data_IF_336030850315
#
_entry.id   IF_336030850315
#
_cell.length_a   1.000
_cell.length_b   1.000
_cell.length_c   1.000
_cell.angle_alpha   90.00
_cell.angle_beta   90.00
_cell.angle_gamma   90.00
#
_symmetry.space_group_name_H-M   'P 1'
#
loop_
_entity.id
_entity.type
_entity.pdbx_description
1 polymer ?
#
# COMPACT_ATOMS: atom_id res chain seq x y z
N UNK A 1 18.44 -20.54 3.64
CA UNK A 1 18.78 -20.47 4.81
C UNK A 1 19.96 -19.55 4.98
N UNK A 2 20.49 -18.89 6.10
CA UNK A 2 21.72 -18.24 6.03
C UNK A 2 22.58 -19.07 7.18
N UNK A 3 24.07 -18.97 6.88
CA UNK A 3 24.86 -20.00 7.18
C UNK A 3 25.80 -19.27 7.61
N UNK A 4 26.44 -18.47 8.08
CA UNK A 4 27.51 -17.74 8.85
C UNK A 4 27.14 -16.35 8.00
N UNK A 5 27.82 -16.09 6.24
CA UNK A 5 27.60 -14.68 5.32
C UNK A 5 26.75 -15.22 4.30
N UNK A 6 26.48 -16.07 4.16
CA UNK A 6 25.56 -16.61 3.10
C UNK A 6 24.37 -17.31 2.90
N UNK A 7 23.40 -17.42 2.25
CA UNK A 7 21.96 -18.21 2.01
C UNK A 7 22.59 -19.24 1.20
N UNK A 8 22.45 -20.47 2.41
CA UNK A 8 22.46 -21.90 1.63
C UNK A 8 20.88 -22.64 1.23
N UNK A 9 20.88 -23.39 0.22
CA UNK A 9 19.57 -23.93 0.02
C UNK A 9 19.48 -25.13 0.97
N UNK A 10 18.37 -25.35 1.55
CA UNK A 10 17.80 -26.31 2.60
C UNK A 10 16.39 -26.97 2.10
N UNK A 11 15.93 -27.82 2.36
CA UNK A 11 14.50 -28.27 2.32
C UNK A 11 13.31 -27.62 3.13
N UNK A 12 12.02 -27.38 2.49
CA UNK A 12 11.47 -26.76 3.27
C UNK A 12 10.66 -26.85 4.81
N UNK A 13 10.88 -28.37 5.14
CA UNK A 13 10.72 -28.62 6.29
C UNK A 13 11.56 -27.86 7.10
N UNK A 14 13.07 -27.83 6.65
CA UNK A 14 14.07 -27.25 7.68
C UNK A 14 13.38 -25.91 7.59
N UNK A 15 13.72 -25.07 6.72
CA UNK A 15 13.36 -23.80 6.43
C UNK A 15 12.35 -23.22 7.29
N UNK A 16 11.02 -23.83 7.45
CA UNK A 16 9.74 -23.53 7.74
C UNK A 16 10.03 -23.95 9.54
N UNK A 17 9.96 -24.97 9.83
CA UNK A 17 10.46 -25.02 11.55
C UNK A 17 12.09 -23.74 12.28
N UNK A 18 12.60 -23.61 11.58
CA UNK A 18 13.69 -22.42 11.57
C UNK A 18 13.05 -21.03 11.37
N UNK A 19 11.95 -20.55 10.49
CA UNK A 19 11.46 -19.47 10.55
C UNK A 19 10.10 -19.85 11.52
N UNK A 20 9.69 -20.65 11.68
CA UNK A 20 8.51 -20.77 13.04
C UNK A 20 9.00 -20.68 14.07
N UNK A 21 10.39 -21.26 14.43
CA UNK A 21 11.37 -20.49 15.81
C UNK A 21 11.59 -19.55 15.98
N UNK A 22 11.98 -18.97 14.84
CA UNK A 22 12.20 -17.62 14.96
C UNK A 22 11.02 -16.91 15.37
N UNK A 23 9.77 -16.83 15.57
CA UNK A 23 8.78 -16.39 15.01
C UNK A 23 7.98 -16.21 16.74
N UNK A 24 8.58 -17.80 16.86
CA UNK A 24 7.90 -18.44 18.20
C UNK A 24 8.91 -17.94 19.89
N UNK A 25 9.98 -17.32 19.37
CA UNK A 25 11.25 -16.69 20.23
C UNK A 25 10.63 -15.40 20.28
N UNK A 26 10.68 -14.71 19.34
CA UNK A 26 10.45 -13.22 19.70
C UNK A 26 8.64 -13.35 20.43
N UNK A 27 8.04 -14.01 19.82
CA UNK A 27 6.71 -13.89 20.75
C UNK A 27 6.57 -13.92 22.44
N UNK A 28 7.53 -15.14 22.17
CA UNK A 28 7.73 -15.44 23.81
C UNK A 28 8.27 -14.36 24.69
N UNK A 29 9.55 -14.05 24.29
CA UNK A 29 9.96 -12.67 24.81
C UNK A 29 8.70 -11.08 24.96
N UNK A 30 8.48 -10.93 23.77
CA UNK A 30 7.55 -9.96 23.42
C UNK A 30 6.69 -10.34 22.59
N UNK A 31 4.97 -10.38 22.88
CA UNK A 31 4.09 -10.50 22.08
C UNK A 31 4.30 -9.22 20.58
N UNK A 32 4.62 -7.89 21.35
CA UNK A 32 4.98 -6.53 20.00
C UNK A 32 6.11 -6.67 19.54
N UNK A 33 7.03 -7.82 19.22
CA UNK A 33 8.33 -7.62 18.82
C UNK A 33 8.31 -8.39 17.50
N UNK A 34 7.14 -8.78 16.88
CA UNK A 34 7.23 -9.41 15.78
C UNK A 34 6.02 -8.59 14.86
N UNK A 35 6.94 -8.11 13.58
CA UNK A 35 6.07 -7.16 12.70
C UNK A 35 5.97 -7.95 11.50
N UNK A 36 5.14 -7.48 10.22
CA UNK A 36 5.10 -8.09 8.98
C UNK A 36 4.95 -6.51 8.16
N UNK A 37 6.04 -6.42 7.10
CA UNK A 37 5.97 -5.67 5.74
C UNK A 37 5.56 -6.01 4.51
N UNK A 38 4.86 -5.63 4.04
CA UNK A 38 4.68 -6.04 2.69
C UNK A 38 3.60 -6.47 2.54
N UNK A 39 3.20 -7.67 0.79
CA UNK A 39 1.57 -7.94 0.88
C UNK A 39 1.15 -7.82 -0.38
N UNK A 40 1.31 -6.38 -1.14
CA UNK A 40 0.90 -5.62 -1.90
C UNK A 40 1.18 -6.06 -3.35
N UNK A 41 2.23 -6.77 -3.50
CA UNK A 41 2.51 -7.70 -4.82
C UNK A 41 1.89 -9.12 -5.03
N UNK A 42 1.69 -9.19 -3.84
CA UNK A 42 0.82 -11.14 -3.95
C UNK A 42 -0.66 -10.98 -4.40
N UNK A 43 -1.65 -11.93 -4.20
CA UNK A 43 -2.67 -11.80 -4.73
C UNK A 43 -3.63 -11.32 -3.21
N UNK A 44 -4.90 -11.27 -3.32
CA UNK A 44 -5.60 -11.23 -2.47
C UNK A 44 -5.52 -12.34 -1.38
N UNK A 45 -5.74 -13.17 -1.63
CA UNK A 45 -5.86 -14.78 -1.02
C UNK A 45 -4.80 -14.62 -0.33
N UNK A 46 -3.32 -14.59 -0.79
CA UNK A 46 -1.66 -14.29 -0.49
C UNK A 46 -1.99 -13.32 0.99
N UNK A 47 -2.21 -11.90 0.47
CA UNK A 47 -2.60 -10.98 1.77
C UNK A 47 -3.62 -11.35 2.94
N UNK A 48 -4.81 -12.45 2.69
CA UNK A 48 -5.34 -12.84 3.58
C UNK A 48 -5.23 -13.89 4.47
N UNK A 49 -4.37 -14.94 4.14
CA UNK A 49 -3.47 -15.97 4.46
C UNK A 49 -2.54 -15.51 5.77
N UNK A 50 -1.59 -14.23 5.39
CA UNK A 50 -0.78 -13.76 6.37
C UNK A 50 -1.91 -13.27 7.41
N UNK A 51 -2.75 -12.14 7.05
CA UNK A 51 -4.12 -11.94 8.27
C UNK A 51 -4.38 -12.72 8.99
N UNK A 52 -4.76 -13.83 8.54
CA UNK A 52 -5.02 -14.57 9.55
C UNK A 52 -4.07 -15.48 10.17
N UNK A 53 -2.64 -15.71 9.91
CA UNK A 53 -2.05 -16.07 10.58
C UNK A 53 -1.29 -14.99 11.43
N UNK A 54 -1.30 -14.03 11.11
CA UNK A 54 -0.72 -12.64 11.56
C UNK A 54 -2.00 -12.47 13.00
N UNK A 55 -3.00 -12.43 12.74
CA UNK A 55 -4.62 -12.35 13.74
C UNK A 55 -4.49 -13.85 14.52
N UNK A 56 -4.03 -14.75 14.27
CA UNK A 56 -4.19 -16.20 15.28
C UNK A 56 -3.09 -16.11 16.16
N UNK A 57 -1.56 -15.38 15.47
CA UNK A 57 -0.58 -14.75 16.69
C UNK A 57 -0.55 -13.66 17.51
N UNK A 58 -1.71 -12.93 17.03
CA UNK A 58 -1.51 -11.81 17.87
C UNK A 58 -0.61 -10.72 17.11
N UNK A 59 -0.34 -10.86 16.12
CA UNK A 59 0.85 -10.24 15.18
C UNK A 59 -0.30 -8.81 15.14
N UNK A 60 -0.18 -7.58 15.63
CA UNK A 60 -0.57 -6.36 15.25
C UNK A 60 0.20 -5.21 14.63
N UNK A 61 1.44 -5.48 14.05
CA UNK A 61 2.04 -4.38 13.64
C UNK A 61 2.46 -5.13 12.17
N UNK A 62 1.77 -5.21 11.64
CA UNK A 62 1.50 -5.49 9.76
C UNK A 62 1.16 -4.44 9.15
N UNK A 63 1.52 -4.04 8.19
CA UNK A 63 1.41 -2.77 6.96
C UNK A 63 2.20 -3.52 5.29
N UNK A 64 0.62 -3.54 4.48
CA UNK A 64 0.91 -3.62 3.24
C UNK A 64 1.60 -2.54 2.86
N UNK A 65 1.66 -1.44 2.97
CA UNK A 65 2.30 -0.35 2.44
C UNK A 65 3.78 0.01 2.93
N UNK A 66 4.85 0.31 2.01
CA UNK A 66 5.95 0.97 2.70
C UNK A 66 6.36 2.13 3.22
N UNK A 67 5.61 2.87 3.62
CA UNK A 67 5.53 3.74 3.94
C UNK A 67 5.61 5.37 2.92
N UNK A 68 4.43 4.86 1.81
CA UNK A 68 4.59 5.55 0.45
C UNK A 68 2.84 5.82 0.04
N UNK A 69 2.12 4.82 0.57
CA UNK A 69 0.69 5.15 0.41
C UNK A 69 0.06 6.31 1.67
N UNK A 70 -1.12 6.15 1.48
CA UNK A 70 -1.92 6.92 2.88
C UNK A 70 -2.48 6.23 3.90
N UNK A 71 -3.31 6.71 4.31
CA UNK A 71 -3.85 6.21 5.74
C UNK A 71 -4.66 5.10 5.26
N UNK A 72 -5.03 3.89 5.56
CA UNK A 72 -6.06 2.78 5.36
C UNK A 72 -7.32 3.56 5.32
N UNK A 73 -7.71 4.55 6.14
CA UNK A 73 -9.09 4.99 5.84
C UNK A 73 -9.51 6.05 4.81
N UNK A 74 -8.94 6.76 3.85
CA UNK A 74 -9.17 6.87 2.69
C UNK A 74 -10.36 6.03 2.00
N UNK A 75 -9.95 4.61 2.09
CA UNK A 75 -10.64 3.47 1.43
C UNK A 75 -12.68 3.55 2.01
N UNK A 76 -12.69 4.37 3.17
CA UNK A 76 -14.01 4.71 3.81
C UNK A 76 -14.59 6.16 2.79
N UNK A 77 -13.65 6.82 2.50
CA UNK A 77 -14.46 7.77 1.69
C UNK A 77 -15.48 7.45 0.47
N UNK A 78 -15.80 8.41 -0.09
CA UNK A 78 -16.96 8.25 -1.40
C UNK A 78 -16.16 8.02 -2.59
N UNK A 79 -15.84 6.49 -2.87
CA UNK A 79 -15.03 5.99 -4.15
C UNK A 79 -15.47 6.46 -5.53
N UNK A 80 -14.87 6.93 -6.13
CA UNK A 80 -14.62 7.31 -7.65
C UNK A 80 -14.29 5.84 -8.18
N UNK A 81 -14.80 5.19 -9.37
CA UNK A 81 -14.03 5.05 -10.49
C UNK A 81 -13.46 5.30 -11.29
N UNK A 82 -12.60 4.89 -12.32
CA UNK A 82 -11.43 5.41 -12.97
C UNK A 82 -12.77 6.29 -13.98
N UNK A 83 -13.77 5.18 -14.59
CA UNK A 83 -14.58 5.80 -15.81
C UNK A 83 -15.52 6.83 -15.03
N UNK A 84 -16.07 7.03 -14.07
CA UNK A 84 -16.62 8.23 -12.82
C UNK A 84 -15.52 9.31 -13.24
N UNK A 85 -13.94 9.40 -12.69
CA UNK A 85 -13.40 10.21 -12.53
C UNK A 85 -13.21 10.68 -14.08
N UNK A 86 -13.06 10.07 -15.20
CA UNK A 86 -13.02 10.48 -16.31
C UNK A 86 -14.14 10.84 -17.08
N UNK A 87 -15.30 10.76 -16.68
CA UNK A 87 -16.72 11.59 -17.04
C UNK A 87 -17.00 12.70 -16.19
N UNK A 88 -16.24 12.74 -14.82
CA UNK A 88 -16.38 13.88 -13.84
C UNK A 88 -16.12 15.20 -14.99
N UNK A 89 -16.82 16.37 -14.41
CA UNK A 89 -16.68 17.80 -14.51
C UNK A 89 -15.63 18.11 -14.35
N UNK A 90 -15.31 18.11 -13.15
CA UNK A 90 -13.74 18.29 -12.59
C UNK A 90 -13.50 17.47 -11.76
N UNK A 91 -12.30 17.54 -12.23
CA UNK A 91 -11.04 16.60 -11.66
C UNK A 91 -9.94 17.25 -10.56
N UNK A 92 -9.65 17.19 -9.41
CA UNK A 92 -9.02 17.90 -8.83
C UNK A 92 -7.70 16.77 -8.60
N UNK A 93 -6.43 17.07 -8.78
CA UNK A 93 -4.94 16.30 -9.17
C UNK A 93 -4.38 16.59 -7.43
N UNK A 94 -4.52 15.66 -6.70
CA UNK A 94 -4.06 15.63 -5.31
C UNK A 94 -2.64 14.64 -5.37
N UNK A 95 -1.95 14.44 -6.63
CA UNK A 95 -1.21 13.25 -6.63
C UNK A 95 0.05 13.20 -7.31
N UNK A 96 1.12 12.55 -7.17
CA UNK A 96 2.01 12.24 -7.86
C UNK A 96 1.65 12.35 -8.97
N UNK A 97 2.81 12.33 -10.02
CA UNK A 97 3.35 12.68 -11.43
C UNK A 97 2.69 11.02 -12.10
N UNK A 98 1.55 11.27 -12.73
CA UNK A 98 0.55 10.02 -12.95
C UNK A 98 1.44 9.27 -14.17
N UNK A 99 2.04 10.12 -14.76
CA UNK A 99 3.07 9.46 -16.14
C UNK A 99 3.71 8.83 -15.94
N UNK A 100 4.59 9.27 -14.85
CA UNK A 100 5.59 8.32 -14.23
C UNK A 100 5.15 6.61 -13.03
N UNK A 101 4.15 7.34 -12.55
CA UNK A 101 3.64 5.88 -11.86
C UNK A 101 3.06 5.38 -12.14
N UNK A 102 1.77 5.99 -12.65
CA UNK A 102 -0.02 5.18 -13.24
C UNK A 102 0.31 5.83 -14.49
N UNK A 103 1.04 5.16 -15.60
CA UNK A 103 0.48 5.59 -16.96
C UNK A 103 -0.49 5.33 -17.77
N UNK A 104 -1.30 4.26 -17.74
CA UNK A 104 -2.52 3.78 -17.91
C UNK A 104 -3.75 5.19 -17.54
N UNK A 105 -3.69 5.17 -16.29
CA UNK A 105 -4.57 6.51 -15.79
C UNK A 105 -4.33 7.74 -16.50
N UNK A 106 -2.88 8.13 -16.37
CA UNK A 106 -2.62 9.66 -17.02
C UNK A 106 -2.67 9.61 -18.58
N UNK A 107 -2.82 8.69 -19.19
CA UNK A 107 -3.47 8.24 -20.72
C UNK A 107 -5.26 8.55 -20.60
N UNK A 108 -5.59 7.92 -19.40
CA UNK A 108 -7.33 8.53 -19.54
C UNK A 108 -7.57 9.64 -18.67
N UNK A 109 -6.93 9.94 -18.03
CA UNK A 109 -7.54 11.37 -17.37
C UNK A 109 -6.70 12.51 -18.72
N UNK A 110 -5.52 12.06 -19.39
CA UNK A 110 -5.21 13.35 -20.66
C UNK A 110 -6.10 13.01 -21.73
N UNK A 111 -6.54 12.25 -22.01
CA UNK A 111 -7.96 11.90 -23.07
C UNK A 111 -9.08 12.78 -22.83
N UNK A 112 -9.57 12.63 -21.73
CA UNK A 112 -10.71 13.23 -20.78
C UNK A 112 -10.46 14.79 -20.71
N UNK A 113 -9.03 15.64 -20.69
CA UNK A 113 -8.78 16.66 -20.53
C UNK A 113 -8.55 17.48 -22.02
N UNK A 114 -8.16 16.83 -22.91
CA UNK A 114 -7.85 16.78 -24.16
C UNK A 114 -9.66 17.00 -24.85
N UNK A 115 -10.17 15.85 -24.77
CA UNK A 115 -11.59 16.20 -25.40
C UNK A 115 -12.33 16.62 -24.98
N UNK A 116 -12.12 17.67 -23.60
CA UNK A 116 -12.63 18.28 -22.78
C UNK A 116 -13.85 18.48 -22.10
N UNK A 117 -13.88 16.99 -22.03
CA UNK A 117 -15.12 16.11 -20.87
C UNK A 117 -14.78 16.68 -19.29
N UNK A 118 -13.46 16.69 -19.08
CA UNK A 118 -13.74 16.95 -17.65
C UNK A 118 -12.41 18.06 -17.80
N UNK A 119 -12.15 19.03 -16.80
CA UNK A 119 -11.62 19.91 -16.62
C UNK A 119 -10.81 19.67 -15.15
N UNK A 120 -9.64 19.85 -15.93
CA UNK A 120 -8.22 18.88 -14.41
C UNK A 120 -8.08 20.57 -13.47
N UNK A 121 -8.00 20.63 -12.08
CA UNK A 121 -7.84 21.56 -11.26
C UNK A 121 -6.11 20.73 -10.76
N UNK A 122 -5.08 21.52 -11.04
CA UNK A 122 -3.92 20.31 -10.54
C UNK A 122 -3.42 21.05 -9.56
N UNK A 123 -2.85 20.38 -8.25
CA UNK A 123 -1.98 21.24 -7.16
C UNK A 123 -0.83 20.68 -6.84
N UNK A 124 0.41 20.53 -7.49
CA UNK A 124 1.13 20.24 -7.80
C UNK A 124 2.69 21.15 -7.13
N UNK A 125 3.77 20.79 -6.11
CA UNK A 125 4.82 21.31 -6.34
C UNK A 125 5.65 21.04 -7.63
N UNK A 126 5.79 20.75 -8.11
CA UNK A 126 6.65 20.61 -9.51
C UNK A 126 5.70 20.01 -10.63
N UNK A 127 5.85 20.88 -12.12
CA UNK A 127 4.59 20.47 -13.01
C UNK A 127 4.81 18.67 -13.39
N UNK A 128 3.61 18.31 -13.79
CA UNK A 128 3.71 16.48 -13.64
C UNK A 128 3.20 16.79 -15.36
N UNK A 129 3.32 15.16 -15.62
CA UNK A 129 2.91 14.72 -17.34
C UNK A 129 1.41 15.60 -17.65
N UNK A 130 0.80 15.76 -16.34
CA UNK A 130 -0.66 16.11 -16.81
C UNK A 130 -0.94 17.79 -16.67
N UNK A 131 0.21 18.57 -16.26
CA UNK A 131 0.69 20.22 -16.21
C UNK A 131 0.00 20.65 -17.70
N UNK A 132 0.16 20.13 -18.73
CA UNK A 132 0.18 21.21 -19.80
C UNK A 132 -1.27 20.82 -19.98
N UNK A 133 -2.53 19.95 -19.77
CA UNK A 133 -3.74 19.61 -19.76
C UNK A 133 -4.51 19.86 -18.71
N UNK A 134 -3.93 20.11 -18.17
CA UNK A 134 -4.35 21.42 -16.88
C UNK A 134 -5.54 22.59 -17.26
N UNK A 135 -6.71 22.45 -17.25
CA UNK A 135 -7.07 23.46 -16.81
C UNK A 135 -6.77 24.68 -15.79
N UNK A 136 -6.46 24.33 -14.76
CA UNK A 136 -5.50 25.23 -13.88
C UNK A 136 -4.39 24.45 -13.05
N UNK A 137 -3.38 25.20 -13.29
CA UNK A 137 -2.03 24.29 -12.19
C UNK A 137 -1.82 25.33 -11.27
N UNK A 138 -1.68 25.35 -10.12
CA UNK A 138 -1.65 25.92 -9.08
C UNK A 138 -0.01 25.10 -7.79
N UNK A 139 1.10 26.25 -7.75
CA UNK A 139 1.79 25.47 -7.63
C UNK A 139 1.86 25.90 -6.10
N UNK A 140 2.86 24.77 -4.95
CA UNK A 140 2.68 24.81 -3.61
C UNK A 140 4.15 24.55 -3.51
N UNK A 141 4.55 24.84 -1.83
CA UNK A 141 5.85 24.86 -1.49
C UNK A 141 5.75 23.52 -0.32
N UNK A 142 6.16 22.74 -0.31
CA UNK A 142 6.30 21.77 0.55
C UNK A 142 6.10 22.06 1.91
N UNK A 143 5.02 21.36 2.37
CA UNK A 143 4.00 21.64 3.93
C UNK A 143 3.02 22.78 3.28
N UNK A 144 3.27 23.43 2.57
CA UNK A 144 1.93 24.71 2.01
C UNK A 144 0.42 24.41 1.69
N UNK A 145 0.44 22.85 1.20
CA UNK A 145 -0.62 22.34 0.43
C UNK A 145 -1.88 22.47 0.40
N UNK A 146 -2.37 22.04 1.83
CA UNK A 146 -3.56 22.51 2.19
C UNK A 146 -3.85 24.06 2.62
N UNK A 147 -3.07 25.07 2.69
CA UNK A 147 -3.34 26.43 2.57
C UNK A 147 -3.85 26.83 1.30
N UNK A 148 -2.96 26.35 -0.22
CA UNK A 148 -2.61 26.78 -1.15
C UNK A 148 -4.03 25.89 -2.14
N UNK A 149 -4.57 24.37 -1.94
CA UNK A 149 -5.67 24.07 -2.12
C UNK A 149 -6.73 25.23 -1.50
N UNK A 150 -6.70 25.88 -0.30
CA UNK A 150 -7.96 26.65 -0.17
C UNK A 150 -8.10 27.76 -0.17
N UNK A 151 -7.41 28.56 -0.52
CA UNK A 151 -6.87 29.74 -1.22
C UNK A 151 -7.43 29.80 -2.52
N UNK A 152 -6.82 28.82 -3.32
CA UNK A 152 -7.16 28.85 -5.02
C UNK A 152 -8.91 28.64 -5.20
N UNK A 153 -9.19 27.13 -4.37
CA UNK A 153 -10.68 26.66 -4.43
C UNK A 153 -11.54 27.70 -3.49
N UNK A 154 -10.98 28.77 -2.61
CA UNK A 154 -12.00 29.83 -2.51
C UNK A 154 -12.53 30.93 -3.77
N UNK A 155 -11.66 31.31 -4.53
CA UNK A 155 -11.91 32.24 -5.93
C UNK A 155 -13.24 31.80 -6.71
N UNK A 156 -13.43 32.90 -7.59
CA UNK A 156 -15.03 32.56 -7.73
C UNK A 156 -15.36 31.67 -9.26
N UNK A 157 -13.76 31.66 -9.76
CA UNK A 157 -13.55 31.15 -10.84
C UNK A 157 -13.10 29.58 -10.74
N UNK A 158 -12.82 29.00 -9.40
CA UNK A 158 -13.13 27.56 -9.24
C UNK A 158 -14.34 26.97 -8.66
N UNK A 159 -15.14 28.23 -7.69
CA UNK A 159 -15.69 27.54 -7.15
C UNK A 159 -17.53 27.73 -8.52
N UNK A 160 -17.52 28.57 -9.60
CA UNK A 160 -18.15 27.92 -10.60
C UNK A 160 -17.81 27.01 -11.38
N UNK A 161 -16.31 26.37 -11.18
CA UNK A 161 -16.55 25.34 -12.06
C UNK A 161 -16.85 24.01 -11.07
N UNK A 162 -16.38 24.33 -10.13
CA UNK A 162 -16.74 22.96 -8.97
C UNK A 162 -18.56 22.93 -8.91
N UNK A 163 -19.20 23.52 -9.16
CA UNK A 163 -20.35 23.80 -9.04
C UNK A 163 -21.09 23.40 -10.34
N UNK A 164 -20.43 22.78 -11.20
CA UNK A 164 -20.84 22.31 -12.53
C UNK A 164 -21.53 21.04 -12.80
N UNK A 165 -21.03 20.43 -11.71
CA UNK A 165 -21.61 19.08 -11.51
C UNK A 165 -20.01 17.86 -11.24
N UNK A 166 -20.58 17.13 -10.88
CA UNK A 166 -19.66 15.82 -10.51
C UNK A 166 -18.09 16.54 -10.12
N UNK A 167 -17.73 16.27 -9.01
CA UNK A 167 -16.16 16.58 -8.62
C UNK A 167 -15.04 15.11 -8.15
N UNK A 168 -14.16 15.12 -8.44
CA UNK A 168 -13.64 13.38 -8.35
C UNK A 168 -12.25 14.37 -7.79
N UNK A 169 -11.85 13.65 -6.69
CA UNK A 169 -10.34 13.88 -6.41
C UNK A 169 -9.42 12.86 -6.57
N UNK A 170 -8.64 13.03 -7.15
CA UNK A 170 -7.35 12.35 -7.87
C UNK A 170 -6.67 11.83 -6.37
N UNK A 171 -5.60 11.32 -5.56
CA UNK A 171 -5.10 11.95 -4.51
C UNK A 171 -4.40 10.52 -3.75
N UNK A 172 -2.74 10.84 -3.57
CA UNK A 172 -2.18 10.25 -3.19
C UNK A 172 -0.97 10.94 -2.87
N UNK A 173 -0.03 10.55 -2.31
CA UNK A 173 1.22 11.19 -1.69
C UNK A 173 2.10 11.70 -3.27
N UNK A 174 2.20 12.85 -3.21
CA UNK A 174 3.43 13.54 -3.88
C UNK A 174 4.81 13.22 -3.78
N UNK A 175 5.02 13.50 -2.14
CA UNK A 175 6.51 13.84 -1.72
C UNK A 175 6.51 12.63 -0.75
N UNK A 176 7.35 11.71 -0.66
CA UNK A 176 8.07 10.34 0.36
C UNK A 176 8.41 11.39 1.09
N UNK A 177 8.59 11.89 1.52
CA UNK A 177 9.97 13.12 2.54
C UNK A 177 8.64 13.95 3.57
N UNK A 178 7.30 13.88 2.77
CA UNK A 178 6.62 14.41 3.55
C UNK A 178 5.54 13.76 4.32
N UNK A 179 4.83 13.84 5.43
CA UNK A 179 3.85 13.27 5.73
C UNK A 179 2.72 13.30 5.18
N UNK A 180 2.11 12.03 5.20
CA UNK A 180 0.64 11.88 4.39
C UNK A 180 -0.63 12.49 5.13
N UNK A 181 -0.02 13.33 5.89
CA UNK A 181 -0.77 14.06 7.03
C UNK A 181 -1.33 15.40 6.07
N UNK A 182 -0.36 15.89 5.45
CA UNK A 182 -0.32 17.26 4.51
C UNK A 182 -1.08 16.97 3.51
N UNK A 183 -1.45 16.15 2.36
CA UNK A 183 -2.08 15.34 1.61
C UNK A 183 -3.28 15.16 2.31
N UNK A 184 -4.10 14.87 3.26
CA UNK A 184 -4.99 14.52 3.96
C UNK A 184 -5.69 15.76 4.60
N UNK A 185 -4.78 16.25 4.99
CA UNK A 185 -5.40 18.38 4.74
C UNK A 185 -6.03 18.76 3.64
N UNK A 186 -4.84 18.72 2.50
CA UNK A 186 -5.34 19.12 1.54
C UNK A 186 -6.74 18.91 1.17
N UNK A 187 -6.79 17.61 1.03
CA UNK A 187 -7.75 16.73 0.89
C UNK A 187 -9.42 17.22 1.73
N UNK A 188 -9.01 17.33 2.71
CA UNK A 188 -10.32 17.98 3.60
C UNK A 188 -10.67 19.40 3.37
N UNK A 189 -9.38 20.00 2.45
CA UNK A 189 -9.90 21.29 1.78
C UNK A 189 -10.78 21.23 1.18
N UNK A 190 -10.66 20.72 0.29
CA UNK A 190 -11.41 19.91 -1.12
C UNK A 190 -12.86 19.52 -0.72
N UNK A 191 -13.16 18.93 0.12
CA UNK A 191 -14.10 18.53 0.56
C UNK A 191 -14.85 19.82 1.71
N UNK A 192 -14.15 20.62 1.81
CA UNK A 192 -14.88 21.69 2.22
C UNK A 192 -15.72 22.68 0.62
N UNK A 193 -14.75 22.56 0.23
CA UNK A 193 -15.31 23.53 -1.21
C UNK A 193 -16.26 22.42 -1.80
N UNK A 194 -16.46 20.97 -2.22
CA UNK A 194 -16.54 20.17 -2.66
C UNK A 194 -17.47 18.97 -1.98
N UNK A 195 -18.18 19.20 -0.90
CA UNK A 195 -18.60 18.39 0.50
C UNK A 195 -19.25 17.00 -0.29
N UNK A 196 -19.61 16.82 -1.26
CA UNK A 196 -20.43 15.73 -2.09
C UNK A 196 -18.80 14.83 -3.81
N UNK A 197 -17.58 15.07 -3.53
CA UNK A 197 -16.66 14.97 -3.84
C UNK A 197 -16.20 13.60 -3.78
N UNK A 198 -16.12 12.79 -4.93
CA UNK A 198 -15.59 11.65 -4.62
C UNK A 198 -14.29 11.39 -4.97
N UNK A 199 -13.79 10.38 -4.30
CA UNK A 199 -12.01 9.74 -4.03
C UNK A 199 -11.65 8.82 -5.09
N UNK A 200 -10.51 9.10 -5.89
CA UNK A 200 -9.72 7.96 -6.37
C UNK A 200 -8.64 8.41 -5.93
N UNK A 201 -8.32 7.28 -4.80
CA UNK A 201 -6.80 7.23 -4.17
C UNK A 201 -5.87 6.23 -5.64
N UNK A 202 -4.97 6.71 -5.62
CA UNK A 202 -3.59 6.41 -6.28
C UNK A 202 -2.75 5.79 -5.46
N UNK A 203 -2.26 5.00 -5.96
CA UNK A 203 -1.30 3.70 -4.83
C UNK A 203 -0.03 3.39 -5.74
N UNK A 204 1.09 2.97 -5.37
CA UNK A 204 2.28 2.61 -6.35
C UNK A 204 2.56 1.69 -6.13
N UNK A 205 1.39 0.10 -5.89
CA UNK A 205 1.65 -1.13 -6.06
C UNK A 205 0.18 -1.44 -6.18
N UNK A 206 0.17 -2.58 -7.37
CA UNK A 206 -0.76 -3.25 -7.83
C UNK A 206 -2.00 -3.68 -6.88
N UNK A 207 -2.20 -3.90 -5.97
CA UNK A 207 -2.76 -5.05 -4.88
C UNK A 207 -2.84 -4.07 -3.59
N UNK A 208 -1.99 -3.02 -2.95
CA UNK A 208 -2.10 -1.91 -2.05
C UNK A 208 -4.16 -2.14 -1.29
N UNK A 209 -4.85 -1.75 -2.06
CA UNK A 209 -6.35 -1.86 -1.82
C UNK A 209 -6.94 -3.08 -1.21
N UNK A 210 -6.54 -4.35 -2.20
CA UNK A 210 -6.50 -5.94 -1.53
C UNK A 210 -6.29 -5.95 -0.01
N UNK A 211 -4.85 -6.01 -0.47
CA UNK A 211 -3.79 -6.29 1.26
C UNK A 211 -4.57 -6.00 2.13
N UNK A 212 -4.66 -4.18 2.44
CA UNK A 212 -5.11 -3.53 3.30
C UNK A 212 -6.17 -4.04 3.92
N UNK A 213 -7.27 -4.91 2.77
CA UNK A 213 -8.34 -4.41 3.12
C UNK A 213 -8.75 -5.95 3.58
N UNK A 214 -7.87 -7.31 2.98
CA UNK A 214 -7.58 -8.40 3.13
C UNK A 214 -7.19 -8.90 4.90
N UNK A 215 -6.94 -7.18 5.38
CA UNK A 215 -6.31 -7.27 7.07
C UNK A 215 -4.84 -6.92 7.16
N UNK A 216 -3.70 -6.97 6.23
CA UNK A 216 -2.25 -6.45 6.02
C UNK A 216 -2.39 -5.02 6.45
N UNK A 217 -2.77 -4.72 7.23
CA UNK A 217 -2.81 -3.36 7.69
C UNK A 217 -2.66 -2.75 9.31
N UNK A 218 -2.01 -2.05 9.96
CA UNK A 218 -2.11 -2.19 11.32
C UNK A 218 -3.61 -2.52 12.30
N UNK A 219 -3.09 -2.96 13.48
CA UNK A 219 -4.52 -3.41 14.17
C UNK A 219 -4.19 -2.78 15.49
N UNK A 220 -5.09 -2.11 16.39
CA UNK A 220 -5.18 -2.25 17.90
C UNK A 220 -4.17 -0.75 17.94
N UNK A 221 -4.44 -0.14 17.43
CA UNK A 221 -3.72 1.27 17.11
C UNK A 221 -1.77 1.05 17.50
N UNK A 222 -1.38 -0.21 16.53
CA UNK A 222 -0.18 0.16 15.97
C UNK A 222 0.11 0.77 14.81
N UNK A 223 1.12 1.16 14.94
CA UNK A 223 1.66 2.15 13.67
C UNK A 223 1.88 1.51 12.76
N UNK A 224 2.24 2.24 11.45
CA UNK A 224 2.81 2.10 9.96
C UNK A 224 3.65 1.61 9.67
N UNK A 225 4.15 1.67 8.79
CA UNK A 225 6.08 0.61 8.44
C UNK A 225 6.97 1.47 8.63
N UNK A 226 6.94 2.91 8.88
CA UNK A 226 7.47 3.57 8.95
C UNK A 226 7.84 3.51 11.38
N UNK A 227 6.42 3.82 11.29
CA UNK A 227 6.64 3.22 13.05
C UNK A 227 7.60 1.94 12.99
N UNK A 228 7.03 0.83 12.30
CA UNK A 228 7.53 -0.51 12.52
C UNK A 228 8.66 -0.54 12.17
N UNK A 229 9.14 0.28 11.21
CA UNK A 229 11.05 0.74 10.54
C UNK A 229 10.98 1.48 12.02
N UNK A 230 11.28 2.20 12.39
CA UNK A 230 11.51 3.43 13.57
C UNK A 230 11.28 2.49 15.14
N UNK A 231 10.39 1.61 15.13
CA UNK A 231 10.56 0.04 16.41
C UNK A 231 11.76 -0.67 16.22
N UNK A 232 11.94 -1.05 14.90
CA UNK A 232 12.83 -1.98 15.13
C UNK A 232 14.22 -1.27 15.14
N UNK A 233 14.31 -0.23 14.77
CA UNK A 233 15.72 0.39 14.61
C UNK A 233 15.79 0.87 16.22
N UNK A 234 15.33 1.23 17.13
CA UNK A 234 15.02 1.19 18.58
C UNK A 234 15.04 -0.22 19.19
N UNK A 235 14.79 -1.44 18.50
CA UNK A 235 15.30 -2.76 19.14
C UNK A 235 14.00 -3.46 19.76
N UNK A 236 12.87 -2.76 19.77
CA UNK A 236 11.81 -3.32 19.87
C UNK A 236 11.31 -4.46 18.85
N UNK A 237 11.30 -4.30 17.70
CA UNK A 237 10.99 -6.08 16.73
C UNK A 237 12.18 -6.85 17.15
N UNK A 238 11.84 -8.00 17.57
CA UNK A 238 12.96 -9.31 17.21
C UNK A 238 12.86 -9.88 16.47
N UNK A 239 11.92 -9.87 15.67
CA UNK A 239 11.56 -10.59 13.91
C UNK A 239 10.70 -9.54 13.36
N UNK A 240 11.36 -9.50 12.10
CA UNK A 240 11.02 -8.95 10.90
C UNK A 240 10.42 -9.88 9.52
N UNK A 241 9.08 -9.88 9.07
CA UNK A 241 8.69 -10.24 8.32
C UNK A 241 8.67 -9.47 7.24
N UNK A 242 9.23 -9.65 5.74
CA UNK A 242 9.04 -9.11 5.04
C UNK A 242 8.31 -10.09 3.71
N UNK A 243 7.22 -9.33 3.13
CA UNK A 243 6.34 -10.45 2.35
C UNK A 243 6.48 -9.90 0.68
N UNK A 244 7.15 -10.35 -0.13
CA UNK A 244 7.50 -9.39 -1.50
C UNK A 244 8.20 -8.15 -1.39
N UNK A 245 8.40 -7.58 -0.31
CA UNK A 245 9.18 -6.09 0.52
C UNK A 245 10.96 -6.32 -0.05
N UNK A 246 11.07 -5.10 -0.49
CA UNK A 246 12.19 -4.55 -0.38
C UNK A 246 12.61 -3.17 -0.07
N UNK A 247 12.49 -3.18 1.68
CA UNK A 247 12.55 -1.71 2.09
C UNK A 247 13.85 -0.62 1.74
N UNK A 248 14.84 -1.71 1.83
CA UNK A 248 16.05 -1.00 1.03
C UNK A 248 15.99 -0.07 0.03
N UNK A 249 14.89 -0.50 -1.02
CA UNK A 249 14.99 0.03 -2.19
C UNK A 249 13.67 1.11 -1.97
N UNK A 250 12.49 0.46 -1.26
CA UNK A 250 11.01 0.89 -1.84
C UNK A 250 11.16 2.33 -0.25
N UNK A 251 11.42 2.24 0.76
CA UNK A 251 11.63 3.20 1.65
C UNK A 251 12.39 4.52 1.37
N UNK A 252 11.61 5.99 1.55
CA UNK A 252 12.37 6.88 1.42
C UNK A 252 13.51 7.47 2.41
N UNK A 253 13.38 6.55 3.47
CA UNK A 253 14.31 6.68 4.36
C UNK A 253 15.37 5.58 4.61
N UNK A 254 16.39 5.28 3.90
CA UNK A 254 17.24 4.72 4.00
C UNK A 254 18.15 4.27 4.83
N UNK A 255 18.23 5.45 5.76
CA UNK A 255 18.80 5.60 7.35
C UNK A 255 18.17 4.34 7.93
N UNK A 256 16.84 5.22 8.14
CA UNK A 256 16.22 4.19 8.82
C UNK A 256 15.98 2.68 8.84
N UNK A 257 15.94 2.42 7.54
CA UNK A 257 15.66 0.63 7.52
C UNK A 257 17.03 0.25 7.30
N UNK A 258 18.22 0.85 7.08
CA UNK A 258 19.84 0.37 7.69
C UNK A 258 19.95 -0.24 8.76
N UNK A 259 18.98 1.02 9.99
CA UNK A 259 19.34 0.73 11.36
C UNK A 259 18.05 -0.31 11.63
N UNK A 260 17.27 -0.63 11.43
CA UNK A 260 16.22 -1.44 11.37
C UNK A 260 16.74 -3.34 11.26
N UNK A 261 17.03 -3.12 9.95
CA UNK A 261 17.57 -4.31 9.65
C UNK A 261 18.87 -4.81 9.94
N UNK A 262 19.90 -3.83 11.14
CA UNK A 262 20.67 -4.34 11.72
C UNK A 262 20.54 -4.64 12.94
N UNK A 263 19.97 -4.37 13.48
CA UNK A 263 19.24 -4.44 14.69
C UNK A 263 18.21 -5.60 14.95
N UNK A 264 17.08 -5.78 14.16
CA UNK A 264 16.19 -6.65 13.84
C UNK A 264 17.20 -7.87 14.38
N UNK A 265 16.99 -8.87 15.79
CA UNK A 265 17.50 -10.35 15.63
C UNK A 265 17.16 -11.41 14.47
N UNK A 266 15.87 -11.41 14.05
CA UNK A 266 15.52 -12.19 12.88
C UNK A 266 14.83 -11.78 11.88
N UNK A 267 15.37 -12.05 10.48
CA UNK A 267 15.00 -11.15 9.50
C UNK A 267 14.24 -13.14 8.80
N UNK A 268 12.99 -12.98 8.39
CA UNK A 268 12.63 -13.95 7.27
C UNK A 268 11.77 -13.18 6.12
N UNK A 269 12.50 -13.63 5.09
CA UNK A 269 11.54 -13.32 3.24
C UNK A 269 11.17 -14.06 2.88
N UNK A 270 9.79 -13.79 2.39
CA UNK A 270 9.28 -14.55 1.30
C UNK A 270 9.00 -13.70 0.31
N UNK A 271 9.96 -14.26 -0.71
CA UNK A 271 10.13 -13.16 -1.81
C UNK A 271 10.45 -13.99 -3.18
N UNK A 272 9.88 -13.60 -4.27
CA UNK A 272 10.15 -14.38 -5.72
C UNK A 272 11.56 -13.98 -6.50
N UNK A 273 11.77 -13.67 -5.97
CA UNK A 273 13.51 -13.29 -6.96
C UNK A 273 14.90 -12.28 -5.10
N UNK A 274 15.94 -12.56 -5.09
CA UNK A 274 17.04 -12.13 -4.14
C UNK A 274 16.82 -10.08 -4.46
N UNK A 275 17.00 -9.70 -3.71
CA UNK A 275 17.21 -8.50 -3.60
C UNK A 275 17.99 -7.77 -2.56
N UNK A 276 17.89 -6.37 -2.08
CA UNK A 276 18.69 -5.78 -1.10
C UNK A 276 18.42 -6.12 0.02
N UNK A 277 17.07 -6.26 0.16
CA UNK A 277 16.84 -6.63 1.55
C UNK A 277 16.83 -8.02 2.49
N UNK A 278 16.65 -8.97 1.53
CA UNK A 278 16.37 -9.96 1.59
C UNK A 278 17.79 -11.40 1.67
N UNK A 279 18.64 -10.43 0.92
CA UNK A 279 20.42 -10.63 0.88
C UNK A 279 20.67 -10.55 2.78
N UNK A 280 20.04 -9.86 3.29
CA UNK A 280 20.45 -9.94 5.07
C UNK A 280 19.77 -10.96 5.53
N UNK A 281 18.31 -11.36 4.85
CA UNK A 281 17.68 -12.59 5.58
C UNK A 281 18.15 -14.01 6.48
N UNK A 282 17.75 -14.11 7.30
CA UNK A 282 18.22 -15.14 8.18
C UNK A 282 17.18 -16.97 7.47
N UNK A 283 15.96 -16.96 7.03
CA UNK A 283 15.23 -17.42 6.18
C UNK A 283 14.89 -16.66 5.02
N UNK A 284 14.86 -16.88 3.48
CA UNK A 284 14.46 -17.07 2.67
C UNK A 284 13.66 -18.17 2.11
N UNK A 285 12.03 -18.11 1.70
CA UNK A 285 11.29 -18.64 1.60
C UNK A 285 10.98 -18.67 0.23
N UNK A 286 11.15 -19.08 -1.03
CA UNK A 286 10.84 -18.60 -2.15
C UNK A 286 9.37 -18.92 -2.65
N UNK A 287 9.23 -17.57 -3.26
CA UNK A 287 7.42 -17.71 -3.08
C UNK A 287 7.14 -17.47 -5.05
N UNK A 288 5.93 -17.79 -5.28
CA UNK A 288 5.66 -17.91 -6.89
C UNK A 288 5.68 -16.79 -7.37
N UNK A 289 5.45 -16.63 -8.99
CA UNK A 289 5.44 -14.67 -8.69
C UNK A 289 4.16 -15.33 -9.76
N UNK A 290 3.89 -13.60 -9.30
CA UNK A 290 2.50 -13.36 -10.64
C UNK A 290 1.27 -14.21 -11.33
N UNK A 291 2.52 -15.10 -12.62
CA UNK A 291 1.80 -15.64 -13.14
C UNK A 291 2.29 -17.27 -12.87
N UNK A 292 2.64 -17.61 -11.87
CA UNK A 292 2.66 -19.19 -11.52
C UNK A 292 1.62 -19.58 -10.58
N UNK A 293 0.70 -18.47 -10.37
CA UNK A 293 -0.08 -18.67 -9.16
C UNK A 293 -2.02 -18.43 -9.40
N UNK A 294 -2.55 -18.90 -9.37
CA UNK A 294 -3.64 -18.72 -9.06
C UNK A 294 -4.30 -17.45 -7.88
N UNK A 295 -5.81 -16.79 -8.19
CA UNK A 295 -5.90 -16.01 -6.96
C UNK A 295 -7.07 -14.73 -7.72
N UNK A 296 -6.75 -13.69 -6.42
CA UNK A 296 -7.26 -12.32 -7.40
C UNK A 296 -6.67 -11.36 -6.47
N UNK A 297 -6.86 -10.10 -7.73
CA UNK A 297 -6.19 -8.70 -7.14
C UNK A 297 -6.79 -7.86 -7.01
N UNK A 298 -6.99 -6.56 -6.25
CA UNK A 298 -7.86 -5.50 -6.78
C UNK A 298 -7.14 -4.44 -6.95
N UNK A 299 -6.83 -3.30 -8.05
CA UNK A 299 -6.72 -2.47 -8.18
C UNK A 299 -7.10 -1.01 -7.47
N UNK A 300 -6.74 0.05 -7.74
CA UNK A 300 -6.70 1.33 -6.75
C UNK A 300 -8.23 1.71 -7.08
N UNK A 301 -9.20 1.52 -7.77
CA UNK A 301 -10.85 1.73 -7.97
C UNK A 301 -11.74 0.73 -7.18
N UNK A 302 -10.93 -0.56 -6.58
CA UNK A 302 -11.37 -1.43 -6.01
C UNK A 302 -11.91 -2.38 -6.70
N UNK A 303 -11.66 -2.58 -8.15
CA UNK A 303 -11.77 -3.58 -8.88
C UNK A 303 -11.37 -5.01 -8.41
N UNK A 304 -11.40 -6.16 -8.34
CA UNK A 304 -11.53 -7.17 -8.25
C UNK A 304 -11.33 -8.23 -9.11
N UNK A 305 -10.23 -8.54 -9.83
CA UNK A 305 -9.71 -9.05 -11.13
C UNK A 305 -8.72 -10.88 -11.01
N UNK A 306 -8.90 -11.43 -12.02
CA UNK A 306 -8.72 -12.62 -11.42
C UNK A 306 -7.13 -13.08 -12.02
N UNK A 307 -6.18 -13.52 -11.18
CA UNK A 307 -5.34 -13.76 -11.41
C UNK A 307 -5.20 -15.29 -11.86
N UNK A 308 -4.76 -15.46 -13.38
CA UNK A 308 -4.57 -16.88 -13.35
C UNK A 308 -3.47 -17.59 -13.47
N UNK A 309 -3.08 -18.54 -13.36
CA UNK A 309 -2.27 -19.58 -13.54
C UNK A 309 -1.72 -19.78 -15.11
N UNK A 310 -0.30 -19.34 -15.37
CA UNK A 310 -0.08 -19.50 -16.99
C UNK A 310 0.88 -20.51 -17.17
N UNK A 311 1.94 -20.30 -16.45
CA UNK A 311 3.37 -21.34 -15.91
C UNK A 311 3.37 -22.00 -14.94
N UNK A 312 3.84 -23.17 -14.70
CA UNK A 312 4.19 -23.66 -13.59
C UNK A 312 5.13 -22.80 -12.64
N UNK A 313 5.22 -23.11 -11.38
CA UNK A 313 6.00 -22.02 -10.48
C UNK A 313 7.73 -23.11 -10.07
N UNK A 314 8.65 -21.91 -10.71
CA UNK A 314 10.11 -21.88 -10.74
C UNK A 314 10.55 -23.27 -9.80
N UNK A 315 10.67 -24.28 -10.23
CA UNK A 315 11.77 -24.90 -8.93
C UNK A 315 11.24 -25.73 -7.94
N UNK A 316 11.12 -25.13 -6.79
CA UNK A 316 10.26 -25.43 -5.40
C UNK A 316 9.59 -24.42 -4.75
N UNK A 317 9.25 -23.62 -5.61
CA UNK A 317 8.36 -22.19 -5.21
C UNK A 317 6.92 -22.67 -4.72
N UNK A 318 6.72 -21.84 -3.99
CA UNK A 318 5.02 -22.19 -3.76
C UNK A 318 4.14 -20.86 -3.21
N UNK A 319 3.00 -20.56 -3.72
CA UNK A 319 2.16 -19.55 -3.57
C UNK A 319 2.22 -19.02 -2.19
N UNK A 320 2.39 -17.72 -2.00
CA UNK A 320 2.57 -17.11 -0.24
C UNK A 320 1.54 -17.81 0.84
N UNK A 321 0.22 -17.80 -0.27
CA UNK A 321 -0.67 -18.39 0.94
C UNK A 321 -0.38 -19.90 1.45
N UNK A 322 -0.06 -20.70 0.48
CA UNK A 322 0.27 -22.16 1.26
C UNK A 322 1.57 -21.81 2.50
N UNK A 323 2.83 -21.10 2.16
CA UNK A 323 3.71 -21.15 2.83
C UNK A 323 3.05 -20.15 4.19
N UNK A 324 2.24 -19.48 4.58
CA UNK A 324 1.77 -19.13 5.61
C UNK A 324 0.66 -19.89 6.19
N UNK A 325 0.36 -20.65 5.42
CA UNK A 325 -0.61 -22.03 5.61
C UNK A 325 0.23 -23.05 6.49
N UNK A 326 1.33 -23.17 6.16
CA UNK A 326 2.40 -24.33 6.69
C UNK A 326 2.90 -23.80 7.68
N UNK A 327 3.13 -23.12 7.64
CA UNK A 327 3.92 -21.94 8.87
C UNK A 327 3.11 -21.73 10.25
N UNK A 328 1.34 -21.46 9.64
CA UNK A 328 0.57 -21.55 10.40
C UNK A 328 0.64 -22.90 11.37
N UNK A 329 0.52 -24.54 10.62
CA UNK A 329 0.60 -25.47 11.41
C UNK A 329 2.13 -25.88 12.49
N UNK A 330 3.48 -25.48 11.65
CA UNK A 330 4.72 -25.32 12.53
C UNK A 330 4.42 -24.58 13.61
N UNK A 331 3.57 -23.26 13.38
CA UNK A 331 3.39 -22.57 14.73
C UNK A 331 2.22 -22.92 15.86
N UNK A 332 1.35 -24.16 15.76
CA UNK A 332 0.45 -24.92 16.06
C UNK A 332 -1.06 -23.85 16.15
N UNK A 333 -0.70 -22.90 14.90
CA UNK A 333 -2.05 -22.33 15.17
C UNK A 333 -2.44 -22.18 14.00
N UNK A 334 -3.08 -23.44 13.64
CA UNK A 334 -3.84 -23.48 12.08
C UNK A 334 -4.88 -22.80 11.94
N UNK A 335 -4.72 -22.07 10.46
CA UNK A 335 -5.49 -21.63 9.73
C UNK A 335 -6.84 -22.32 9.05
N UNK A 336 -6.51 -23.01 9.19
CA UNK A 336 -7.73 -24.59 8.78
C UNK A 336 -8.02 -24.15 7.11
N UNK A 337 -6.89 -24.16 6.19
CA UNK A 337 -7.08 -23.63 4.80
C UNK A 337 -6.35 -25.16 4.35
N UNK A 338 -6.65 -25.67 3.21
CA UNK A 338 -6.25 -26.76 2.30
C UNK A 338 -6.61 -26.61 0.99
N UNK A 339 -7.20 -25.25 0.85
CA UNK A 339 -6.96 -25.24 -1.11
C UNK A 339 -6.86 -23.70 -1.36
N UNK A 340 -7.09 -22.99 -2.33
CA UNK A 340 -7.00 -22.10 -2.94
C UNK A 340 -8.81 -21.57 -2.78
N UNK A 341 -9.91 -22.53 -2.96
CA UNK A 341 -10.84 -22.33 -3.16
C UNK A 341 -10.99 -21.85 -1.73
N UNK A 342 -10.83 -22.91 -0.41
CA UNK A 342 -11.08 -22.99 0.87
C UNK A 342 -10.71 -21.35 1.92
N UNK A 343 -9.56 -20.98 0.99
CA UNK A 343 -9.41 -19.92 0.89
C UNK A 343 -10.17 -18.68 0.74
N UNK A 344 -10.50 -18.47 -0.50
CA UNK A 344 -11.26 -17.64 -1.31
C UNK A 344 -12.74 -17.91 -0.66
N UNK A 345 -13.30 -18.58 -0.27
CA UNK A 345 -14.46 -18.79 0.72
C UNK A 345 -14.66 -18.23 2.05
N UNK A 346 -13.28 -18.20 2.46
CA UNK A 346 -12.98 -17.84 4.15
C UNK A 346 -12.99 -16.33 3.30
N UNK A 347 -12.47 -15.79 3.16
CA UNK A 347 -11.81 -14.68 2.54
C UNK A 347 -13.34 -13.68 2.24
N UNK A 348 -14.32 -14.47 1.39
CA UNK A 348 -15.27 -13.34 0.95
C UNK A 348 -16.29 -13.40 2.22
N UNK A 349 -16.60 -14.52 3.27
CA UNK A 349 -17.24 -14.69 4.07
C UNK A 349 -16.87 -14.02 5.33
N UNK A 350 -15.33 -13.76 5.52
CA UNK A 350 -14.88 -12.93 6.63
C UNK A 350 -14.78 -11.27 6.02
N UNK A 351 -14.78 -11.39 5.00
CA UNK A 351 -14.16 -9.46 4.37
C UNK A 351 -15.54 -9.16 3.74
N UNK A 352 -16.57 -8.67 4.22
CA UNK A 352 -17.57 -8.32 3.74
C UNK A 352 -17.51 -7.54 2.01
N UNK A 353 -15.82 -6.60 2.05
CA UNK A 353 -15.96 -5.91 0.71
C UNK A 353 -15.60 -7.12 -0.80
N UNK A 354 -14.89 -8.10 0.21
CA UNK A 354 -15.34 -8.85 -1.21
C UNK A 354 -16.03 -9.27 -1.58
N UNK A 355 -17.31 -9.55 -1.12
CA UNK A 355 -18.79 -10.07 -1.44
C UNK A 355 -19.28 -10.25 -2.59
N UNK A 356 -18.48 -9.79 -3.55
CA UNK A 356 -18.77 -9.35 -5.38
C UNK A 356 -18.16 -10.86 -5.59
N UNK A 357 -17.09 -10.98 -5.23
CA UNK A 357 -16.19 -11.95 -5.55
C UNK A 357 -16.15 -13.51 -5.44
N UNK A 358 -17.60 -13.25 -4.80
CA UNK A 358 -17.92 -14.91 -4.70
C UNK A 358 -18.10 -15.48 -5.91
N UNK A 359 -18.40 -15.00 -7.02
CA UNK A 359 -18.47 -15.98 -8.35
C UNK A 359 -17.68 -15.87 -9.13
N UNK A 360 -17.00 -17.21 -9.43
CA UNK A 360 -15.69 -16.56 -10.57
C UNK A 360 -15.76 -16.27 -11.59
N UNK A 361 -17.03 -16.27 -12.13
CA UNK A 361 -17.67 -15.58 -13.54
C UNK A 361 -17.33 -14.34 -13.35
N UNK A 362 -17.49 -13.35 -12.04
CA UNK A 362 -17.62 -11.85 -12.00
C UNK A 362 -15.85 -11.19 -12.08
N UNK A 363 -15.62 -12.34 -11.37
CA UNK A 363 -14.09 -11.52 -11.50
C UNK A 363 -13.09 -11.90 -12.94
N UNK A 364 -14.09 -12.49 -14.04
CA UNK A 364 -13.79 -12.54 -15.40
C UNK A 364 -13.48 -11.31 -16.06
N UNK A 365 -12.99 -11.14 -17.26
CA UNK A 365 -13.05 -9.36 -18.24
C UNK A 365 -12.71 -8.32 -17.37
N UNK A 366 -13.57 -7.70 -17.44
CA UNK A 366 -13.00 -6.12 -16.49
C UNK A 366 -13.12 -7.05 -14.90
N UNK A 367 -13.35 -7.44 -14.43
CA UNK A 367 -13.69 -7.90 -12.89
C UNK A 367 -15.08 -7.03 -12.46
N UNK A 368 -14.77 -7.71 -11.00
CA UNK A 368 -16.06 -6.56 -10.06
C UNK A 368 -15.98 -5.59 -8.90
N UNK A 369 -16.06 -4.39 -8.62
CA UNK A 369 -16.13 -3.80 -7.83
C UNK A 369 -16.40 -4.33 -6.78
N UNK A 370 -15.56 -4.18 -5.36
CA UNK A 370 -15.62 -4.56 -4.03
C UNK A 370 -16.83 -4.05 -3.24
N UNK A 371 -17.86 -4.47 -2.49
CA UNK A 371 -18.54 -3.75 -2.25
C UNK A 371 -18.53 -2.64 -1.25
N UNK A 372 -19.02 -1.55 -1.34
CA UNK A 372 -19.35 -0.28 -0.39
C UNK A 372 -19.35 -0.02 0.91
N UNK A 373 -18.83 0.56 1.64
CA UNK A 373 -19.44 0.41 2.78
C UNK A 373 -20.28 2.08 2.57
N UNK A 374 -21.29 2.37 4.13
CA UNK A 374 -21.70 3.86 3.75
C UNK A 374 -20.32 4.87 3.99
N UNK A 375 -20.24 5.16 3.31
CA UNK A 375 -19.05 6.41 3.45
C UNK A 375 -18.81 7.39 4.81
N UNK A 376 -17.64 7.72 5.21
CA UNK A 376 -17.38 8.48 6.29
C UNK A 376 -16.42 10.05 5.63
N UNK A 377 -17.41 10.77 6.51
CA UNK A 377 -16.24 12.13 6.49
C UNK A 377 -15.01 12.53 7.42
N UNK A 378 -14.13 12.64 6.50
CA UNK A 378 -12.59 12.39 7.87
C UNK A 378 -12.47 14.12 7.97
N UNK A 379 -12.24 14.25 9.15
CA UNK A 379 -12.02 15.38 10.17
C UNK A 379 -10.84 15.58 9.83
N UNK A 380 -9.96 16.56 8.93
CA UNK A 380 -8.28 16.48 9.19
C UNK A 380 -7.87 17.39 10.54
N UNK A 381 -7.18 16.93 11.85
CA UNK A 381 -6.76 18.12 12.26
C UNK A 381 -5.67 18.51 11.86
N UNK A 382 -5.93 20.02 11.78
CA UNK A 382 -4.77 20.93 11.66
C UNK A 382 -3.23 20.60 12.24
N UNK A 383 -1.90 20.46 11.12
CA UNK A 383 -0.78 20.12 11.76
C UNK A 383 0.15 20.97 10.98
N UNK A 384 0.74 21.84 11.49
CA UNK A 384 1.81 22.91 11.13
C UNK A 384 2.73 22.51 10.36
N UNK A 385 3.31 22.97 9.12
CA UNK A 385 4.99 22.27 8.63
C UNK A 385 5.47 23.13 9.38
N UNK A 386 6.75 22.48 9.77
CA UNK A 386 7.89 23.10 10.80
C UNK A 386 8.23 24.05 10.02
N UNK A 387 8.94 25.30 10.62
CA UNK A 387 8.97 26.63 9.56
C UNK A 387 10.74 26.21 9.29
N UNK A 388 11.40 26.73 7.86
CA UNK A 388 12.06 26.24 7.26
C UNK A 388 13.29 26.93 8.09
N UNK A 389 14.33 26.40 9.05
CA UNK A 389 15.23 27.03 9.54
C UNK A 389 16.18 26.45 8.42
N UNK A 390 16.83 27.77 8.15
CA UNK A 390 18.42 28.47 6.91
C UNK A 390 19.34 27.77 7.42
N UNK A 391 19.82 26.72 8.62
CA UNK A 391 21.01 26.04 8.87
C UNK A 391 19.90 24.65 8.58
N UNK A 392 19.34 23.91 7.99
CA UNK A 392 18.72 22.57 7.82
C UNK A 392 19.14 22.11 6.66
N UNK A 393 19.37 23.22 5.72
CA UNK A 393 19.67 22.57 4.27
C UNK A 393 20.91 23.24 3.92
N UNK A 394 22.74 22.92 4.62
CA UNK A 394 23.60 23.01 5.00
C UNK A 394 24.04 21.46 4.31
N UNK A 395 24.14 21.18 2.56
CA UNK A 395 24.67 20.17 1.95
C UNK A 395 25.80 19.98 2.77
N UNK A 396 26.72 19.38 3.64
CA UNK A 396 28.13 19.16 4.44
C UNK A 396 28.59 18.14 3.12
N UNK A 397 28.99 18.66 1.92
CA UNK A 397 29.89 18.20 1.33
C UNK A 397 31.53 17.54 1.88
N UNK A 398 31.60 16.17 2.44
CA UNK A 398 32.76 16.21 2.93
C UNK A 398 33.63 15.28 1.02
N UNK A 399 35.00 16.09 1.14
CA UNK A 399 35.66 15.11 0.23
C UNK A 399 36.18 13.95 0.79
N UNK A 400 36.03 12.71 0.50
CA UNK A 400 36.32 11.33 0.74
C UNK A 400 37.73 11.21 -0.09
#
# INVERSE_FOLDING_TARGET
>A
IKNGSELVATSWSVALENAGRMIRLALAQNPNSVAILGGARGTNEDAFAWAMLADKLGINQRDAQLGDGLSPEIFKLDQATIDQTCAASTIVLLAPDLKEELPVLYLRLRDAAQKRKSRIIEFSSRDSGLTPYAWRSVGFEPGSQAQTVRDALATQEMKEQISRGEVVVVVGRQNLAESEVFTLQALAEVFVAAPNAKVLPVLRRGNVRGAVVAGLTPKNNSGDAIDILNSAAAGKIDCLILLGADPISDVADSGVVQRALAQVKNLISVDTMLNNSNRKADVVLPAAAYGEKNGTTTNLEGRISNVVQKITPRGTSRPDWMIATELSIVMGADIGVSSLEDLSEKLVGTVAAFAPSSDAKSTNGDGVLMARETPVTISGKAVKAVDRNAYNYRLVVSRT
#
